data_IF_804561883396
#
_entry.id   IF_804561883396
#
_cell.length_a   1.000
_cell.length_b   1.000
_cell.length_c   1.000
_cell.angle_alpha   90.00
_cell.angle_beta   90.00
_cell.angle_gamma   90.00
#
_symmetry.space_group_name_H-M   'P 1'
#
loop_
_entity.id
_entity.type
_entity.pdbx_description
1 polymer ?
#
# COMPACT_ATOMS: atom_id res chain seq x y z
N UNK A 1 -51.72 -2.36 -26.41
CA UNK A 1 -52.16 -1.83 -27.54
C UNK A 1 -51.27 -0.80 -27.58
N UNK A 2 -50.81 -1.01 -29.07
CA UNK A 2 -49.17 -0.10 -29.75
C UNK A 2 -50.50 1.01 -30.26
N UNK A 3 -49.97 2.42 -29.90
CA UNK A 3 -50.47 3.74 -30.29
C UNK A 3 -50.12 3.56 -32.11
N UNK A 4 -51.46 4.08 -32.44
CA UNK A 4 -51.42 3.86 -34.13
C UNK A 4 -50.28 4.96 -34.83
N UNK A 5 -49.14 5.60 -33.80
CA UNK A 5 -48.37 6.42 -34.53
C UNK A 5 -46.93 5.40 -34.79
N UNK A 6 -47.10 3.82 -33.68
CA UNK A 6 -45.91 3.48 -34.02
C UNK A 6 -46.34 2.34 -35.25
N UNK A 7 -47.67 1.90 -35.73
CA UNK A 7 -48.05 1.38 -36.50
C UNK A 7 -47.41 1.78 -38.14
N UNK A 8 -47.72 3.50 -38.11
CA UNK A 8 -47.52 4.20 -39.37
C UNK A 8 -46.08 3.98 -39.04
N UNK A 9 -45.53 4.13 -38.15
CA UNK A 9 -44.21 4.09 -38.30
C UNK A 9 -43.40 2.77 -38.89
N UNK A 10 -44.04 1.60 -38.47
CA UNK A 10 -43.57 0.31 -38.92
C UNK A 10 -43.88 0.22 -40.11
N UNK A 11 -45.11 0.48 -40.67
CA UNK A 11 -45.89 0.46 -42.27
C UNK A 11 -44.54 1.70 -43.34
N UNK A 12 -44.26 2.66 -43.21
CA UNK A 12 -43.37 3.44 -43.54
C UNK A 12 -41.89 2.86 -43.79
N UNK A 13 -41.33 2.26 -42.57
CA UNK A 13 -40.45 1.82 -43.10
C UNK A 13 -40.05 0.61 -43.60
N UNK A 14 -41.15 -0.78 -43.17
CA UNK A 14 -41.04 -1.53 -44.48
C UNK A 14 -41.12 -1.01 -45.99
N UNK A 15 -42.39 -0.13 -45.92
CA UNK A 15 -42.36 0.45 -47.66
C UNK A 15 -40.99 0.98 -48.05
N UNK A 16 -40.02 1.77 -47.55
CA UNK A 16 -38.85 2.66 -47.09
C UNK A 16 -37.52 0.81 -47.70
N UNK A 17 -38.08 0.06 -46.68
CA UNK A 17 -36.68 -1.14 -47.25
C UNK A 17 -37.19 -1.95 -48.02
N UNK A 18 -38.47 -2.58 -48.96
CA UNK A 18 -38.67 -3.09 -49.67
C UNK A 18 -38.47 -2.10 -51.13
N UNK A 19 -38.36 -0.70 -51.02
CA UNK A 19 -38.11 0.22 -52.21
C UNK A 19 -36.87 -0.22 -52.57
N UNK A 20 -36.24 0.01 -51.52
CA UNK A 20 -34.20 -0.15 -51.04
C UNK A 20 -34.06 -1.47 -51.52
N UNK A 21 -34.42 -2.42 -50.84
CA UNK A 21 -34.24 -3.66 -52.48
C UNK A 21 -34.43 -4.35 -53.70
N UNK A 22 -35.85 -3.62 -53.56
CA UNK A 22 -36.35 -3.65 -55.32
C UNK A 22 -35.31 -2.88 -56.31
N UNK A 23 -34.91 -1.65 -55.89
CA UNK A 23 -33.74 -0.35 -56.70
C UNK A 23 -32.59 -1.51 -56.66
N UNK A 24 -31.90 -2.60 -55.44
CA UNK A 24 -30.88 -2.73 -55.39
C UNK A 24 -30.60 -3.82 -56.34
N UNK A 25 -31.68 -4.54 -56.12
CA UNK A 25 -31.99 -5.81 -57.08
C UNK A 25 -31.70 -5.51 -58.80
N UNK A 26 -32.22 -3.53 -59.18
CA UNK A 26 -32.73 -3.44 -60.38
C UNK A 26 -30.98 -3.18 -60.75
N UNK A 27 -30.21 -2.68 -59.55
CA UNK A 27 -29.11 -1.53 -60.39
C UNK A 27 -27.97 -2.58 -60.30
N UNK A 28 -27.92 -3.73 -59.83
CA UNK A 28 -27.16 -4.77 -59.85
C UNK A 28 -27.03 -6.52 -60.49
N UNK A 29 -26.81 -6.69 -61.40
CA UNK A 29 -27.31 -8.21 -62.68
C UNK A 29 -26.09 -8.76 -62.72
N UNK A 30 -25.77 -8.63 -61.49
CA UNK A 30 -24.08 -9.02 -61.27
C UNK A 30 -23.75 -9.68 -60.15
N UNK A 31 -24.56 -9.84 -59.10
CA UNK A 31 -24.25 -10.35 -57.83
C UNK A 31 -24.94 -12.08 -57.75
N UNK A 32 -24.14 -13.04 -58.58
CA UNK A 32 -24.81 -14.72 -58.22
C UNK A 32 -25.12 -15.02 -56.78
N UNK A 33 -26.09 -16.04 -57.08
CA UNK A 33 -26.70 -16.07 -55.10
C UNK A 33 -25.20 -17.14 -54.72
N UNK A 34 -24.54 -17.43 -55.90
CA UNK A 34 -23.23 -18.10 -55.27
C UNK A 34 -22.15 -16.98 -54.46
N UNK A 35 -22.11 -15.82 -54.99
CA UNK A 35 -21.15 -14.61 -54.64
C UNK A 35 -21.93 -14.09 -53.31
N UNK A 36 -23.12 -14.18 -53.14
CA UNK A 36 -23.45 -13.85 -51.72
C UNK A 36 -23.36 -14.74 -50.81
N UNK A 37 -23.57 -16.60 -51.35
CA UNK A 37 -23.35 -17.55 -49.97
C UNK A 37 -22.01 -17.27 -49.70
N UNK A 38 -21.15 -17.08 -50.66
CA UNK A 38 -19.55 -17.15 -50.18
C UNK A 38 -19.33 -16.14 -49.72
N UNK A 39 -19.72 -14.86 -49.83
CA UNK A 39 -19.37 -13.62 -48.81
C UNK A 39 -20.02 -14.18 -47.47
N UNK A 40 -20.97 -14.59 -47.19
CA UNK A 40 -22.11 -15.04 -45.99
C UNK A 40 -20.98 -15.82 -45.48
N UNK A 41 -20.43 -16.81 -46.06
CA UNK A 41 -19.75 -17.91 -45.85
C UNK A 41 -18.30 -17.62 -45.02
N UNK A 42 -17.77 -16.66 -45.83
CA UNK A 42 -16.11 -15.32 -45.23
C UNK A 42 -16.73 -14.91 -44.06
N UNK A 43 -17.93 -14.21 -43.60
CA UNK A 43 -17.87 -13.29 -42.78
C UNK A 43 -18.51 -14.59 -41.50
N UNK A 44 -18.55 -15.26 -41.89
CA UNK A 44 -19.05 -16.30 -40.71
C UNK A 44 -18.11 -17.03 -39.88
N UNK A 45 -16.22 -17.22 -41.01
CA UNK A 45 -15.34 -17.86 -40.73
C UNK A 45 -14.44 -16.50 -39.84
N UNK A 46 -14.48 -15.20 -40.27
CA UNK A 46 -14.05 -14.19 -39.70
C UNK A 46 -14.24 -14.02 -38.12
N UNK A 47 -15.66 -13.94 -38.12
CA UNK A 47 -16.43 -13.86 -36.90
C UNK A 47 -15.82 -15.01 -36.20
N UNK A 48 -15.72 -16.66 -36.65
CA UNK A 48 -15.58 -17.68 -35.29
C UNK A 48 -14.11 -17.17 -35.05
N UNK A 49 -12.96 -16.54 -36.34
CA UNK A 49 -11.92 -16.65 -35.70
C UNK A 49 -11.81 -15.58 -34.90
N UNK A 50 -12.38 -14.35 -34.99
CA UNK A 50 -12.14 -13.25 -33.92
C UNK A 50 -13.10 -13.28 -32.57
N UNK A 51 -13.74 -14.20 -32.60
CA UNK A 51 -14.25 -15.30 -31.38
C UNK A 51 -13.00 -16.19 -30.45
N UNK A 52 -12.60 -16.91 -31.65
CA UNK A 52 -10.93 -17.71 -31.02
C UNK A 52 -10.63 -16.99 -30.37
N UNK A 53 -9.78 -15.73 -30.92
CA UNK A 53 -8.87 -14.94 -30.70
C UNK A 53 -9.42 -13.95 -29.41
N UNK A 54 -10.81 -13.87 -29.24
CA UNK A 54 -11.55 -13.34 -27.97
C UNK A 54 -11.45 -14.60 -26.91
N UNK A 55 -11.68 -15.03 -27.12
CA UNK A 55 -11.66 -16.37 -26.00
C UNK A 55 -10.53 -16.45 -25.41
N UNK A 56 -9.20 -16.81 -26.12
CA UNK A 56 -7.84 -16.96 -26.10
C UNK A 56 -7.40 -15.72 -24.92
N UNK A 57 -7.69 -14.27 -25.61
CA UNK A 57 -7.71 -12.76 -24.72
C UNK A 57 -8.52 -13.18 -23.10
N UNK A 58 -9.52 -13.77 -23.07
CA UNK A 58 -10.34 -13.59 -21.86
C UNK A 58 -9.38 -14.83 -21.14
N UNK A 59 -8.82 -16.11 -21.22
CA UNK A 59 -8.19 -17.38 -20.74
C UNK A 59 -6.90 -16.30 -19.97
N UNK A 60 -6.67 -15.41 -21.32
CA UNK A 60 -4.73 -14.74 -20.60
C UNK A 60 -5.39 -13.50 -19.61
N UNK A 61 -6.49 -12.69 -19.46
CA UNK A 61 -6.65 -11.99 -18.81
C UNK A 61 -6.85 -12.81 -17.49
N UNK A 62 -7.57 -14.17 -17.37
CA UNK A 62 -8.39 -14.45 -16.18
C UNK A 62 -7.09 -15.04 -15.72
N UNK A 63 -6.06 -15.77 -16.11
CA UNK A 63 -4.62 -16.28 -15.32
C UNK A 63 -3.87 -15.02 -15.10
N UNK A 64 -3.50 -14.16 -15.68
CA UNK A 64 -3.07 -12.86 -15.28
C UNK A 64 -3.89 -11.96 -13.99
N UNK A 65 -4.98 -12.51 -13.80
CA UNK A 65 -5.78 -12.10 -12.50
C UNK A 65 -5.56 -13.63 -11.39
N UNK A 66 -5.47 -14.44 -11.48
CA UNK A 66 -5.11 -15.28 -10.91
C UNK A 66 -3.26 -15.36 -10.44
N UNK A 67 -2.55 -14.62 -10.76
CA UNK A 67 -1.16 -14.84 -10.77
C UNK A 67 -1.09 -13.60 -9.80
N UNK A 68 -1.90 -12.73 -10.15
CA UNK A 68 -1.79 -11.54 -9.51
C UNK A 68 -2.34 -11.48 -8.11
N UNK A 69 -3.48 -12.21 -7.67
CA UNK A 69 -3.78 -12.74 -6.75
C UNK A 69 -3.06 -13.93 -6.15
N UNK A 70 -2.23 -14.15 -6.63
CA UNK A 70 -0.98 -15.04 -5.75
C UNK A 70 -0.23 -14.73 -5.23
N UNK A 71 0.76 -13.32 -6.21
CA UNK A 71 1.96 -12.49 -6.06
C UNK A 71 0.94 -11.49 -4.55
N UNK A 72 0.16 -11.25 -4.45
CA UNK A 72 -0.20 -10.49 -3.44
C UNK A 72 -0.45 -11.27 -2.23
N UNK A 73 -0.75 -12.28 -2.50
CA UNK A 73 -0.86 -13.41 -1.25
C UNK A 73 0.40 -13.45 -0.46
N UNK A 74 1.26 -13.81 -1.76
CA UNK A 74 2.99 -14.21 -1.25
C UNK A 74 3.55 -12.72 -0.28
N UNK A 75 3.50 -11.35 -0.92
CA UNK A 75 3.44 -10.45 -0.27
C UNK A 75 3.31 -10.34 0.65
N UNK A 76 1.95 -10.62 1.21
CA UNK A 76 1.32 -10.07 2.55
C UNK A 76 2.15 -11.34 3.43
N UNK A 77 1.94 -12.49 2.84
CA UNK A 77 2.87 -13.42 3.82
C UNK A 77 4.31 -13.39 4.06
N UNK A 78 5.15 -12.75 3.17
CA UNK A 78 6.62 -12.50 3.16
C UNK A 78 6.34 -11.06 4.20
N UNK A 79 5.33 -10.45 4.09
CA UNK A 79 5.50 -9.07 5.10
C UNK A 79 5.04 -9.38 7.17
N UNK A 80 4.15 -10.60 7.16
CA UNK A 80 3.70 -11.73 8.41
C UNK A 80 4.99 -12.23 8.40
N UNK A 81 6.18 -12.57 7.77
CA UNK A 81 7.43 -13.40 8.22
C UNK A 81 8.15 -12.65 8.88
N UNK A 82 8.42 -11.23 7.85
CA UNK A 82 9.12 -10.58 7.85
C UNK A 82 8.87 -9.79 9.86
N UNK A 83 7.32 -9.70 10.25
CA UNK A 83 7.45 -9.40 11.52
C UNK A 83 7.57 -10.31 12.38
N UNK A 84 7.16 -11.31 12.13
CA UNK A 84 7.37 -12.79 13.10
C UNK A 84 9.25 -12.93 13.35
N UNK A 85 9.69 -12.68 12.46
CA UNK A 85 11.20 -12.83 12.22
C UNK A 85 12.23 -11.82 13.19
N UNK A 86 11.39 -10.44 12.82
CA UNK A 86 11.66 -9.61 13.83
C UNK A 86 11.18 -9.81 15.29
N UNK A 87 9.88 -10.35 15.79
CA UNK A 87 9.92 -10.70 16.66
C UNK A 87 10.72 -11.46 17.44
N UNK A 88 10.82 -12.45 16.78
CA UNK A 88 11.92 -13.56 17.18
C UNK A 88 12.90 -12.96 17.46
N UNK A 89 13.74 -12.13 16.70
CA UNK A 89 15.29 -11.92 16.65
C UNK A 89 15.11 -10.94 17.91
N UNK A 90 13.95 -9.86 18.70
CA UNK A 90 13.75 -9.30 19.99
C UNK A 90 13.88 -10.33 20.77
N UNK A 91 12.94 -11.36 20.75
CA UNK A 91 12.71 -12.07 21.93
C UNK A 91 14.13 -12.70 22.33
N UNK A 92 15.03 -13.45 21.35
CA UNK A 92 15.85 -13.80 21.76
C UNK A 92 17.33 -12.86 22.02
N UNK A 93 17.02 -11.42 21.78
CA UNK A 93 17.87 -10.58 22.18
C UNK A 93 17.80 -10.04 23.57
N UNK A 94 16.64 -10.40 23.97
CA UNK A 94 15.44 -10.08 25.31
C UNK A 94 16.17 -11.50 26.11
N UNK A 95 16.16 -12.63 25.67
CA UNK A 95 16.42 -13.84 26.49
C UNK A 95 18.08 -13.88 26.39
N UNK A 96 18.86 -13.52 25.64
CA UNK A 96 20.45 -13.88 25.57
C UNK A 96 20.67 -12.26 26.53
N UNK A 97 19.94 -11.48 27.24
CA UNK A 97 20.35 -10.35 27.72
C UNK A 97 21.46 -9.62 27.13
N UNK A 98 21.10 -9.19 25.61
CA UNK A 98 21.57 -8.38 24.84
C UNK A 98 20.62 -6.97 24.66
N UNK A 99 21.04 -5.64 25.72
CA UNK A 99 20.67 -4.58 25.70
C UNK A 99 21.54 -3.73 25.04
N UNK A 100 21.30 -3.15 23.91
CA UNK A 100 22.22 -2.33 23.39
C UNK A 100 22.98 -1.47 24.48
N UNK A 101 24.46 -1.27 24.09
CA UNK A 101 25.31 -0.48 25.21
C UNK A 101 24.15 1.00 25.18
N UNK A 102 25.08 1.61 26.82
CA UNK A 102 24.37 2.82 26.64
C UNK A 102 25.59 3.89 25.79
N UNK A 103 24.42 4.66 25.14
CA UNK A 103 24.16 5.22 24.04
C UNK A 103 25.13 7.00 24.29
N UNK A 104 25.80 7.61 23.67
CA UNK A 104 25.69 8.70 23.66
C UNK A 104 25.31 9.24 22.33
N UNK A 105 24.75 10.60 22.68
CA UNK A 105 23.72 11.47 21.73
C UNK A 105 24.35 12.74 21.59
N UNK A 106 24.89 13.13 20.48
CA UNK A 106 25.57 14.53 20.20
C UNK A 106 24.67 15.41 19.78
N UNK A 107 24.42 17.08 20.22
CA UNK A 107 23.70 17.54 19.60
C UNK A 107 24.74 17.85 18.09
N UNK A 108 23.86 18.40 17.79
CA UNK A 108 23.95 18.68 15.97
C UNK A 108 25.48 19.96 15.72
N UNK A 109 26.07 20.58 16.62
CA UNK A 109 26.83 21.40 16.71
C UNK A 109 27.90 20.83 17.74
N UNK A 110 27.87 19.81 17.78
CA UNK A 110 28.44 19.19 18.86
C UNK A 110 29.10 19.61 20.22
N UNK A 111 28.33 20.20 20.84
CA UNK A 111 29.10 21.16 22.19
C UNK A 111 28.45 20.37 22.99
N UNK A 112 27.06 19.72 23.37
CA UNK A 112 26.94 19.36 24.09
C UNK A 112 26.28 17.60 23.71
N UNK A 113 26.55 16.46 24.66
CA UNK A 113 26.49 15.72 24.61
C UNK A 113 25.56 14.50 25.19
N UNK A 114 24.09 13.95 25.15
CA UNK A 114 23.38 13.09 26.41
C UNK A 114 23.92 12.02 26.39
N UNK A 115 23.75 11.22 27.64
CA UNK A 115 24.11 9.63 27.32
C UNK A 115 22.92 9.09 27.98
N UNK A 116 22.30 7.82 27.13
CA UNK A 116 20.65 7.47 27.94
C UNK A 116 21.42 5.71 27.72
N UNK A 117 21.43 5.04 28.73
CA UNK A 117 21.14 4.03 29.16
C UNK A 117 19.89 3.10 29.35
N UNK A 118 19.87 2.02 28.64
CA UNK A 118 18.89 0.83 28.61
C UNK A 118 18.90 0.31 29.85
N UNK A 119 19.75 0.01 30.37
CA UNK A 119 20.32 -0.78 31.76
C UNK A 119 19.91 0.24 32.99
N UNK A 120 19.84 1.42 33.17
CA UNK A 120 19.03 1.60 33.99
C UNK A 120 17.47 2.08 33.88
N UNK A 121 17.29 2.35 32.86
CA UNK A 121 15.65 2.24 32.31
C UNK A 121 15.09 0.67 32.84
N UNK A 122 15.65 -0.58 31.66
CA UNK A 122 14.79 -1.64 32.06
C UNK A 122 15.33 -2.64 33.73
N UNK A 123 16.42 -2.46 33.98
CA UNK A 123 16.87 -3.21 35.36
C UNK A 123 16.23 -2.47 36.38
N UNK A 124 17.05 -0.95 36.55
CA UNK A 124 16.62 -0.31 37.56
C UNK A 124 15.14 0.08 38.15
N UNK A 125 14.70 1.02 37.04
CA UNK A 125 12.89 1.59 36.54
C UNK A 125 12.35 0.72 36.29
N UNK A 126 12.69 -0.82 35.99
CA UNK A 126 11.64 -2.20 35.55
C UNK A 126 10.77 -1.12 34.22
N UNK A 127 11.36 -0.91 33.15
CA UNK A 127 10.66 -0.52 32.58
C UNK A 127 10.33 -1.45 31.05
N UNK A 128 9.41 -2.06 30.49
CA UNK A 128 9.38 -2.60 29.72
C UNK A 128 9.75 -2.12 28.36
N UNK A 129 10.04 -2.76 27.17
CA UNK A 129 10.89 -2.03 26.12
C UNK A 129 9.68 -1.45 25.50
N UNK A 130 8.45 -2.41 25.37
CA UNK A 130 7.11 -1.57 24.96
C UNK A 130 6.52 0.17 24.99
N UNK A 131 7.16 0.28 26.21
CA UNK A 131 6.50 1.72 27.07
C UNK A 131 7.54 2.74 25.97
N UNK A 132 8.48 2.21 25.64
CA UNK A 132 9.85 3.31 24.64
C UNK A 132 9.20 3.17 23.65
N UNK A 133 9.26 1.78 23.16
CA UNK A 133 9.64 1.19 21.46
C UNK A 133 7.98 0.38 21.17
N UNK A 134 7.34 1.03 19.92
CA UNK A 134 7.99 2.18 19.16
C UNK A 134 7.18 3.26 19.13
N UNK A 135 6.69 3.48 20.56
CA UNK A 135 5.55 4.44 21.07
C UNK A 135 6.38 5.75 21.32
N UNK A 136 7.44 5.83 21.84
CA UNK A 136 8.20 7.31 22.16
C UNK A 136 9.64 7.07 21.29
N UNK A 137 10.35 6.15 21.07
CA UNK A 137 11.10 6.15 20.07
C UNK A 137 11.52 4.67 19.41
N UNK A 138 11.90 5.02 18.07
CA UNK A 138 11.58 3.92 17.07
C UNK A 138 13.16 2.88 17.30
N UNK A 139 12.72 1.67 17.43
CA UNK A 139 13.99 1.24 17.29
C UNK A 139 15.21 1.24 16.62
N UNK A 140 15.51 1.91 16.92
CA UNK A 140 16.98 2.82 15.71
C UNK A 140 18.30 3.10 16.45
N UNK A 141 19.49 3.10 16.13
CA UNK A 141 20.64 4.34 16.58
C UNK A 141 21.19 5.11 15.93
N UNK A 142 21.36 6.38 16.44
CA UNK A 142 21.78 7.68 15.32
C UNK A 142 20.44 8.60 15.22
N UNK A 143 21.11 8.96 13.79
CA UNK A 143 19.99 9.78 13.24
C UNK A 143 18.72 8.86 12.95
N UNK A 144 17.40 10.39 13.06
CA UNK A 144 15.86 9.48 13.22
C UNK A 144 15.48 8.66 14.19
N UNK A 145 16.13 8.48 15.19
CA UNK A 145 15.42 8.13 16.26
C UNK A 145 13.99 8.00 16.56
N UNK A 146 13.65 9.29 16.55
CA UNK A 146 12.10 9.76 16.54
C UNK A 146 11.58 9.73 15.21
N UNK A 147 10.44 9.08 15.31
CA UNK A 147 9.06 8.64 14.11
C UNK A 147 9.24 10.19 13.12
N UNK A 148 8.44 11.16 14.32
CA UNK A 148 8.57 12.71 13.75
C UNK A 148 9.05 13.82 15.07
N UNK A 149 9.40 15.12 13.80
CA UNK A 149 10.07 15.67 14.74
C UNK A 149 11.26 15.77 15.23
N UNK A 150 12.35 16.62 16.02
CA UNK A 150 13.70 17.06 16.40
C UNK A 150 13.78 16.27 18.19
N UNK A 151 14.85 15.83 18.31
CA UNK A 151 15.18 15.08 19.54
C UNK A 151 16.01 16.55 19.85
N UNK A 152 14.98 17.68 20.98
CA UNK A 152 14.84 19.16 21.40
C UNK A 152 14.92 19.16 22.83
N UNK A 153 14.87 20.25 23.39
CA UNK A 153 14.97 20.01 24.86
C UNK A 153 13.63 20.47 24.97
N UNK A 154 13.07 21.70 23.73
CA UNK A 154 11.91 22.19 24.01
C UNK A 154 10.88 21.64 23.41
N UNK A 155 11.09 20.52 22.66
CA UNK A 155 9.77 18.89 22.08
C UNK A 155 10.10 18.36 23.74
N UNK A 156 11.09 17.97 24.38
CA UNK A 156 11.34 17.40 25.88
C UNK A 156 10.12 18.35 26.61
N UNK A 157 10.54 19.34 27.16
CA UNK A 157 9.52 20.38 27.58
C UNK A 157 8.21 20.36 27.36
N UNK A 158 7.57 20.22 26.27
CA UNK A 158 5.84 19.83 25.81
C UNK A 158 5.57 17.94 26.35
N UNK A 159 6.23 17.53 26.95
CA UNK A 159 6.30 16.17 27.35
C UNK A 159 6.73 14.88 26.01
N UNK A 160 7.65 15.18 24.65
CA UNK A 160 7.65 14.32 24.14
C UNK A 160 9.22 13.76 24.80
N UNK A 161 9.31 12.53 24.01
CA UNK A 161 10.16 11.97 24.07
C UNK A 161 10.88 11.54 25.27
N UNK A 162 12.35 12.17 25.50
CA UNK A 162 12.88 11.85 27.37
C UNK A 162 11.78 12.48 28.26
N UNK A 163 11.25 13.53 27.86
CA UNK A 163 9.98 14.13 28.43
C UNK A 163 8.76 13.56 28.56
N UNK A 164 8.35 12.78 27.99
CA UNK A 164 7.05 12.15 28.82
C UNK A 164 7.60 11.08 29.58
N UNK A 165 8.73 11.00 30.60
CA UNK A 165 8.95 10.42 31.45
C UNK A 165 9.62 11.41 32.82
N UNK A 166 10.33 12.20 32.15
CA UNK A 166 11.36 13.26 32.65
C UNK A 166 10.57 14.49 33.33
N UNK A 167 9.40 14.52 33.24
CA UNK A 167 8.46 15.61 33.15
C UNK A 167 7.54 16.09 35.03
N UNK A 168 9.01 15.49 36.05
CA UNK A 168 8.69 16.13 37.45
C UNK A 168 8.01 15.31 38.10
N UNK A 169 7.04 14.34 37.57
CA UNK A 169 5.69 13.31 38.08
C UNK A 169 6.16 12.09 38.34
N UNK A 170 6.76 11.49 36.96
CA UNK A 170 7.00 10.13 36.26
C UNK A 170 8.51 9.91 36.96
N UNK A 171 9.50 11.24 36.59
CA UNK A 171 10.87 11.32 36.95
C UNK A 171 11.48 12.10 36.93
N UNK A 172 12.86 12.34 37.06
CA UNK A 172 12.92 13.97 37.06
C UNK A 172 12.68 14.95 36.13
N UNK A 173 12.58 15.94 35.80
CA UNK A 173 11.92 17.10 35.23
C UNK A 173 13.43 17.47 34.22
N UNK A 174 13.00 17.37 32.88
CA UNK A 174 13.91 18.04 32.09
C UNK A 174 14.16 19.43 32.01
N UNK A 175 13.23 20.18 32.60
CA UNK A 175 13.12 21.30 32.90
C UNK A 175 13.93 22.43 34.02
N UNK A 176 14.64 21.22 35.14
CA UNK A 176 15.16 21.69 36.41
C UNK A 176 16.52 21.63 35.42
N UNK A 177 17.50 22.90 36.02
CA UNK A 177 19.03 23.20 35.68
C UNK A 177 19.60 22.30 36.34
N UNK A 178 19.40 22.20 37.52
CA UNK A 178 19.63 20.64 38.86
C UNK A 178 20.22 19.81 38.15
N UNK A 179 19.02 18.99 37.17
CA UNK A 179 19.03 18.16 36.46
C UNK A 179 19.89 17.81 35.23
N UNK A 180 20.38 19.25 34.66
CA UNK A 180 21.04 18.79 33.25
C UNK A 180 21.95 18.14 33.32
N UNK A 181 23.15 18.22 34.44
CA UNK A 181 23.90 17.03 34.49
C UNK A 181 24.55 15.90 34.68
N UNK A 182 22.83 15.33 35.04
CA UNK A 182 22.35 13.80 34.94
C UNK A 182 22.48 13.00 33.57
N UNK A 183 21.85 14.02 32.74
CA UNK A 183 22.07 13.58 31.19
C UNK A 183 23.01 14.12 30.44
N UNK A 184 23.53 14.95 31.01
CA UNK A 184 24.66 15.79 30.42
C UNK A 184 25.99 15.81 30.87
N UNK A 185 26.81 15.05 31.71
CA UNK A 185 27.52 14.35 31.72
C UNK A 185 28.66 15.82 31.82
N UNK A 186 28.99 15.22 30.62
CA UNK A 186 30.44 16.34 29.62
C UNK A 186 29.82 18.14 29.57
N UNK A 187 29.06 18.56 30.15
CA UNK A 187 28.84 19.86 30.10
C UNK A 187 29.46 21.03 30.89
#
# INVERSE_FOLDING_TARGET
>A
MLTGNNILKLITTAAIICAIVSTAVLIQPRISWSDSAEYAAQALKEAEKARSEAEKAVLAAERAIEDAEKAMADAEKNKQDAKKDKAKAMEQMVQHGYFPDDFSMDAPDGKVSAVFSHKKHTEREQLRCVECHPKVFLMKVGKNVVKKGHLTMDEMKKGKYCGNCHNGHKAFSVTSIQHCKRCHPKQ
#
